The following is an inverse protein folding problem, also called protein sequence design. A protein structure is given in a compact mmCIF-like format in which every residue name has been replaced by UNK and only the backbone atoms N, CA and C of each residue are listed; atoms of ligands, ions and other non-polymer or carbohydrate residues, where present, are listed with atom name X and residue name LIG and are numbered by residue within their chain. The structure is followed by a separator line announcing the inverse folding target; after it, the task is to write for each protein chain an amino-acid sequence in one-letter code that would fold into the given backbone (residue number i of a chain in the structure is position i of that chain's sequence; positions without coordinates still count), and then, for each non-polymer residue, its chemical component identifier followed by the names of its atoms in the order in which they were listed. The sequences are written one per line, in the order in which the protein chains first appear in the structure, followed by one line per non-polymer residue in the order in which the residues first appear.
data_IF_611815711438
#
_entry.id   IF_611815711438
#
_cell.length_a   1.000
_cell.length_b   1.000
_cell.length_c   1.000
_cell.angle_alpha   90.00
_cell.angle_beta   90.00
_cell.angle_gamma   90.00
#
_symmetry.space_group_name_H-M   'P 1'
#
loop_
_entity.id
_entity.type
_entity.pdbx_description
1 polymer ?
#
# COMPACT_ATOMS: atom_id res chain seq x y z
N UNK A 1 -23.73 -83.05 28.72
CA UNK A 1 -22.91 -82.30 29.56
C UNK A 1 -22.37 -80.84 29.00
N UNK A 2 -23.62 -80.37 29.95
CA UNK A 2 -24.28 -78.60 30.15
C UNK A 2 -22.52 -77.46 31.09
N UNK A 3 -22.44 -76.72 30.57
CA UNK A 3 -22.11 -75.52 31.05
C UNK A 3 -21.60 -74.54 29.83
N UNK A 4 -22.70 -73.37 29.44
CA UNK A 4 -22.76 -72.41 30.31
C UNK A 4 -21.85 -70.99 29.92
N UNK A 5 -22.53 -70.11 29.65
CA UNK A 5 -22.33 -68.18 29.85
C UNK A 5 -22.35 -67.48 28.57
N UNK A 6 -23.44 -67.17 28.23
CA UNK A 6 -23.44 -65.47 28.49
C UNK A 6 -22.39 -64.63 28.22
N UNK A 7 -22.03 -63.55 27.76
CA UNK A 7 -23.11 -62.61 27.16
C UNK A 7 -22.73 -61.52 26.72
N UNK A 8 -23.07 -60.80 25.15
CA UNK A 8 -23.80 -59.21 25.64
C UNK A 8 -23.67 -58.65 24.26
N UNK A 9 -25.23 -58.02 23.90
CA UNK A 9 -25.06 -57.66 22.55
C UNK A 9 -24.67 -55.82 22.61
N UNK A 10 -24.22 -55.41 21.77
CA UNK A 10 -24.54 -54.12 21.20
C UNK A 10 -24.17 -53.23 20.16
N UNK A 11 -25.16 -53.50 19.27
CA UNK A 11 -24.79 -53.36 18.20
C UNK A 11 -24.28 -51.50 17.81
N UNK A 12 -23.54 -50.71 16.78
CA UNK A 12 -23.29 -49.75 16.63
C UNK A 12 -23.39 -49.14 15.51
N UNK A 13 -24.33 -48.42 14.99
CA UNK A 13 -25.38 -47.95 13.92
C UNK A 13 -24.13 -46.62 13.59
N UNK A 14 -23.46 -46.80 12.44
CA UNK A 14 -22.84 -45.78 11.46
C UNK A 14 -23.35 -44.91 11.33
N UNK A 15 -23.90 -43.45 11.84
CA UNK A 15 -24.34 -42.29 11.67
C UNK A 15 -23.45 -41.88 10.79
N UNK A 16 -23.64 -41.77 9.40
CA UNK A 16 -23.22 -40.57 8.51
C UNK A 16 -23.51 -39.71 8.57
N UNK A 17 -22.63 -38.21 9.39
CA UNK A 17 -23.00 -36.91 9.25
C UNK A 17 -22.84 -35.89 7.83
N UNK A 18 -23.31 -35.83 7.38
CA UNK A 18 -23.63 -34.92 6.22
C UNK A 18 -23.33 -33.68 7.06
N UNK A 19 -21.78 -32.85 6.76
CA UNK A 19 -22.05 -31.67 7.49
C UNK A 19 -22.46 -30.81 6.18
N UNK A 20 -23.28 -30.30 6.28
CA UNK A 20 -24.14 -29.08 5.21
C UNK A 20 -23.16 -28.26 5.89
N UNK A 21 -22.25 -27.45 5.12
CA UNK A 21 -21.71 -26.34 5.70
C UNK A 21 -22.76 -24.88 5.26
N UNK A 22 -23.05 -24.24 5.86
CA UNK A 22 -23.82 -23.11 5.58
C UNK A 22 -22.80 -22.24 5.35
N UNK A 23 -22.73 -22.38 3.96
CA UNK A 23 -21.67 -21.12 3.39
C UNK A 23 -22.94 -20.01 2.82
N UNK A 24 -22.92 -19.08 3.88
CA UNK A 24 -23.78 -17.77 3.54
C UNK A 24 -22.82 -17.34 1.86
N UNK A 25 -23.76 -17.89 0.91
CA UNK A 25 -22.94 -16.39 -0.45
C UNK A 25 -24.21 -15.02 0.10
N UNK A 26 -23.05 -14.08 0.60
CA UNK A 26 -23.05 -13.02 0.50
C UNK A 26 -22.99 -12.40 -1.04
N UNK A 27 -23.81 -12.31 -1.61
CA UNK A 27 -24.36 -12.00 -3.06
C UNK A 27 -25.03 -10.75 -2.76
N UNK A 28 -24.05 -9.83 -2.52
CA UNK A 28 -24.63 -7.98 -2.14
C UNK A 28 -24.71 -7.23 -3.69
N UNK A 29 -26.03 -7.21 -4.27
CA UNK A 29 -26.18 -6.29 -5.40
C UNK A 29 -25.92 -4.86 -5.31
N UNK A 30 -25.19 -3.86 -5.81
CA UNK A 30 -24.45 -3.19 -5.83
C UNK A 30 -25.64 -2.11 -6.27
N UNK A 31 -26.07 -1.29 -5.24
CA UNK A 31 -27.33 -0.66 -5.43
C UNK A 31 -27.23 0.93 -6.21
N UNK A 32 -27.94 1.51 -6.39
CA UNK A 32 -28.47 2.27 -7.62
C UNK A 32 -27.32 3.28 -7.80
N UNK A 33 -26.65 3.53 -6.59
CA UNK A 33 -25.32 4.75 -6.99
C UNK A 33 -23.87 4.18 -7.50
N UNK A 34 -24.15 2.73 -7.60
CA UNK A 34 -22.47 2.00 -8.28
C UNK A 34 -22.17 1.91 -9.74
N UNK A 35 -21.28 2.39 -10.12
CA UNK A 35 -20.61 1.93 -11.45
C UNK A 35 -20.86 3.32 -12.29
N UNK A 36 -20.30 3.11 -13.20
CA UNK A 36 -20.49 4.43 -14.65
C UNK A 36 -21.45 4.59 -14.43
N UNK A 37 -22.82 5.02 -13.86
CA UNK A 37 -24.17 6.04 -13.91
C UNK A 37 -23.88 6.86 -12.71
N UNK A 38 -24.03 8.33 -13.15
CA UNK A 38 -24.36 9.56 -12.50
C UNK A 38 -25.23 9.54 -11.38
N UNK A 39 -25.22 10.07 -10.42
CA UNK A 39 -25.92 9.97 -8.94
C UNK A 39 -26.58 11.47 -9.52
N UNK A 40 -27.84 11.25 -9.42
CA UNK A 40 -29.08 12.61 -9.86
C UNK A 40 -27.94 13.58 -9.07
N UNK A 41 -27.62 14.95 -9.62
CA UNK A 41 -27.06 16.28 -8.49
C UNK A 41 -27.69 16.79 -8.11
N UNK A 42 -27.55 17.51 -6.81
CA UNK A 42 -28.23 18.44 -6.55
C UNK A 42 -28.42 19.51 -7.50
N UNK A 43 -29.53 20.19 -7.28
CA UNK A 43 -29.80 21.43 -8.44
C UNK A 43 -28.34 22.41 -8.89
N UNK A 44 -27.92 22.62 -9.67
CA UNK A 44 -26.29 23.60 -9.79
C UNK A 44 -27.16 25.01 -9.51
N UNK A 45 -26.26 25.49 -8.63
CA UNK A 45 -26.02 26.77 -7.79
C UNK A 45 -26.20 27.97 -9.21
N UNK A 46 -25.76 27.21 -10.35
CA UNK A 46 -25.37 28.59 -11.64
C UNK A 46 -24.07 29.03 -11.08
N UNK A 47 -23.25 28.86 -10.73
CA UNK A 47 -22.13 29.57 -10.50
C UNK A 47 -20.79 28.50 -11.04
N UNK A 48 -21.08 27.79 -11.87
CA UNK A 48 -20.06 26.74 -12.29
C UNK A 48 -18.41 26.55 -11.58
N UNK A 49 -18.29 25.65 -11.13
CA UNK A 49 -16.80 25.34 -10.47
C UNK A 49 -16.02 25.15 -11.58
N UNK A 50 -15.33 25.98 -11.83
CA UNK A 50 -13.75 26.34 -12.73
C UNK A 50 -12.99 24.37 -12.35
N UNK A 51 -13.75 23.34 -12.90
CA UNK A 51 -12.84 21.97 -12.70
C UNK A 51 -11.87 21.89 -13.97
N UNK A 52 -11.90 22.30 -14.59
CA UNK A 52 -10.17 22.52 -15.43
C UNK A 52 -9.32 23.11 -14.77
N UNK A 53 -9.45 23.93 -13.39
CA UNK A 53 -8.55 25.06 -12.94
C UNK A 53 -8.09 23.64 -11.78
N UNK A 54 -9.38 23.10 -11.17
CA UNK A 54 -8.59 21.78 -10.38
C UNK A 54 -8.02 20.87 -10.86
N UNK A 55 -8.78 20.01 -12.08
CA UNK A 55 -7.82 18.68 -12.65
C UNK A 55 -6.16 19.67 -12.84
N UNK A 56 -6.02 20.70 -13.19
CA UNK A 56 -5.26 21.31 -13.31
C UNK A 56 -3.97 21.21 -12.25
N UNK A 57 -4.34 21.85 -11.27
CA UNK A 57 -4.06 22.41 -9.94
C UNK A 57 -3.37 20.79 -8.66
N UNK A 58 -4.44 19.82 -8.90
CA UNK A 58 -3.73 18.32 -8.69
C UNK A 58 -3.08 18.14 -9.29
N UNK A 59 -2.99 17.89 -10.46
CA UNK A 59 -1.89 17.47 -11.63
C UNK A 59 -0.16 18.56 -11.65
N UNK A 60 -0.51 19.21 -11.59
CA UNK A 60 0.66 20.20 -11.66
C UNK A 60 1.66 20.16 -9.95
N UNK A 61 0.93 20.42 -9.47
CA UNK A 61 1.10 21.42 -8.20
C UNK A 61 0.67 20.23 -6.71
N UNK A 62 0.17 19.44 -7.07
CA UNK A 62 -0.27 17.94 -5.40
C UNK A 62 0.92 16.82 -6.58
N UNK A 63 0.09 16.40 -7.33
CA UNK A 63 1.04 15.01 -7.77
C UNK A 63 2.18 15.38 -8.55
N UNK A 64 2.24 15.77 -9.22
CA UNK A 64 3.38 15.78 -10.17
C UNK A 64 5.02 16.33 -8.97
N UNK A 65 4.94 17.42 -7.91
CA UNK A 65 5.83 17.24 -6.66
C UNK A 65 5.78 16.29 -6.34
N UNK A 66 4.94 15.18 -5.77
CA UNK A 66 4.99 14.11 -5.19
C UNK A 66 5.97 13.24 -6.20
N UNK A 67 5.66 13.17 -7.26
CA UNK A 67 6.30 12.13 -8.08
C UNK A 67 7.58 12.48 -7.94
N UNK A 68 8.25 13.69 -8.33
CA UNK A 68 9.64 14.37 -8.52
C UNK A 68 10.41 13.93 -7.27
N UNK A 69 9.58 14.50 -5.74
CA UNK A 69 10.42 13.98 -5.09
C UNK A 69 10.65 12.52 -4.42
N UNK A 70 9.55 11.90 -4.56
CA UNK A 70 9.87 10.36 -4.60
C UNK A 70 11.07 9.80 -5.37
N UNK A 71 10.97 10.47 -7.06
CA UNK A 71 12.52 9.88 -7.58
C UNK A 71 13.38 10.39 -6.79
N UNK A 72 13.57 11.79 -6.27
CA UNK A 72 14.95 12.40 -6.10
C UNK A 72 14.80 11.75 -4.18
N UNK A 73 14.37 11.01 -3.97
CA UNK A 73 15.15 10.01 -2.83
C UNK A 73 14.80 8.75 -3.30
N UNK A 74 14.91 8.23 -3.78
CA UNK A 74 15.03 7.13 -5.12
C UNK A 74 16.24 6.81 -5.49
N UNK A 75 16.84 8.07 -5.91
CA UNK A 75 18.21 8.05 -5.73
C UNK A 75 19.09 8.55 -5.32
N UNK A 76 18.70 8.98 -3.96
CA UNK A 76 19.16 9.48 -2.63
C UNK A 76 19.29 7.44 -1.89
N UNK A 77 18.33 7.15 -2.32
CA UNK A 77 18.40 5.82 -1.85
C UNK A 77 19.31 4.74 -2.07
N UNK A 78 19.47 4.87 -3.57
CA UNK A 78 20.17 3.70 -4.65
C UNK A 78 21.67 4.19 -4.15
N UNK A 79 22.26 5.17 -3.97
CA UNK A 79 23.32 5.97 -3.76
C UNK A 79 23.56 5.49 -2.19
N UNK A 80 22.82 5.47 -0.96
CA UNK A 80 23.08 4.73 0.22
C UNK A 80 23.26 3.17 0.33
N UNK A 81 22.38 2.60 -0.20
CA UNK A 81 22.13 1.52 -0.29
C UNK A 81 23.59 0.81 -0.96
N UNK A 82 23.78 1.46 -2.20
CA UNK A 82 25.04 1.32 -2.76
C UNK A 82 26.23 1.10 -1.72
N UNK A 83 26.66 2.28 -1.15
CA UNK A 83 27.40 3.07 0.32
C UNK A 83 28.00 1.38 1.41
N UNK A 84 26.33 1.38 1.49
CA UNK A 84 26.13 0.01 2.46
C UNK A 84 26.86 -1.55 2.24
N UNK A 85 26.22 -1.85 0.71
CA UNK A 85 27.28 -2.86 0.14
C UNK A 85 28.52 -2.70 0.26
N UNK A 86 29.16 -1.76 0.08
CA UNK A 86 30.38 -1.55 -0.33
C UNK A 86 31.49 -1.75 0.95
N UNK A 87 31.01 -1.40 2.06
CA UNK A 87 31.14 -1.41 3.88
C UNK A 87 31.00 -2.61 3.79
N UNK A 88 30.34 -3.58 3.66
CA UNK A 88 29.82 -4.90 4.02
C UNK A 88 31.17 -5.87 2.65
N UNK A 89 31.01 -5.34 1.67
CA UNK A 89 32.13 -6.34 0.99
C UNK A 89 33.89 -5.71 1.89
N UNK A 90 34.03 -4.59 2.19
CA UNK A 90 35.14 -4.17 2.70
C UNK A 90 35.08 -4.62 3.75
N UNK A 91 34.66 -4.96 4.82
CA UNK A 91 34.30 -5.66 6.48
C UNK A 91 35.11 -6.86 5.76
N UNK A 92 34.43 -8.01 5.06
CA UNK A 92 35.16 -9.03 4.88
C UNK A 92 36.36 -9.45 4.09
N UNK A 93 36.67 -8.14 3.41
CA UNK A 93 38.10 -8.08 3.06
C UNK A 93 38.72 -7.49 4.49
N UNK A 94 38.40 -7.04 5.21
CA UNK A 94 39.44 -6.49 6.22
C UNK A 94 39.66 -5.28 5.89
N UNK A 95 39.07 -4.34 5.57
CA UNK A 95 39.48 -2.87 5.12
C UNK A 95 38.28 -1.70 5.69
N UNK A 96 37.58 -2.30 6.23
CA UNK A 96 36.50 -1.61 7.27
C UNK A 96 36.17 -2.32 8.46
N UNK A 97 35.98 -1.78 9.45
CA UNK A 97 35.23 -2.17 10.56
C UNK A 97 33.64 -2.13 10.32
N UNK A 98 33.12 -2.61 11.89
CA UNK A 98 31.72 -3.10 11.70
C UNK A 98 31.22 -1.41 12.22
N UNK A 99 31.57 -1.06 12.88
CA UNK A 99 31.17 0.03 12.94
C UNK A 99 30.48 1.31 11.55
N UNK A 100 31.50 1.14 10.91
CA UNK A 100 31.52 1.04 9.24
C UNK A 100 30.28 0.88 8.54
N UNK A 101 29.72 -0.21 8.55
CA UNK A 101 29.22 -1.08 8.01
C UNK A 101 28.09 -0.61 8.89
N UNK A 102 27.85 -0.55 10.01
CA UNK A 102 26.56 -0.05 10.88
C UNK A 102 26.14 0.95 10.84
N UNK A 103 27.23 2.00 10.30
CA UNK A 103 26.72 3.49 10.40
C UNK A 103 26.17 3.74 8.47
N UNK A 104 26.95 2.70 7.87
CA UNK A 104 26.16 3.31 6.55
C UNK A 104 24.98 2.14 6.23
N UNK A 105 24.86 1.07 6.69
CA UNK A 105 23.21 0.78 7.33
C UNK A 105 22.18 1.50 7.62
N UNK A 106 22.38 1.94 8.86
CA UNK A 106 21.58 3.37 9.54
C UNK A 106 21.13 4.55 7.96
N UNK A 107 22.14 4.72 7.38
CA UNK A 107 21.84 5.79 6.33
C UNK A 107 20.99 5.04 5.11
N UNK A 108 21.72 3.57 4.79
CA UNK A 108 20.33 3.30 3.72
C UNK A 108 18.80 3.10 4.39
N UNK A 109 19.00 2.69 5.57
CA UNK A 109 17.68 2.14 6.31
C UNK A 109 16.80 3.42 6.45
N UNK A 110 17.20 4.69 6.40
CA UNK A 110 16.95 5.31 6.69
C UNK A 110 16.40 6.84 5.29
N UNK A 111 17.32 6.56 4.37
CA UNK A 111 17.21 6.71 2.80
C UNK A 111 16.03 5.80 2.34
N UNK A 112 15.62 4.76 2.73
CA UNK A 112 14.31 3.85 2.92
C UNK A 112 13.18 4.30 3.18
N UNK A 113 13.11 4.58 4.27
CA UNK A 113 12.04 5.18 5.54
C UNK A 113 11.28 6.55 4.55
N UNK A 114 12.47 7.41 3.97
CA UNK A 114 12.25 8.46 3.50
C UNK A 114 11.50 8.58 1.95
N UNK A 115 12.46 7.40 1.34
CA UNK A 115 11.33 7.47 -0.16
C UNK A 115 9.67 6.46 -0.05
N UNK A 116 9.74 5.49 1.02
CA UNK A 116 8.65 4.95 1.18
C UNK A 116 7.65 6.18 1.75
N UNK A 117 7.79 7.05 2.49
CA UNK A 117 6.94 7.98 3.19
C UNK A 117 6.35 8.53 2.16
N UNK A 118 7.29 9.03 1.14
CA UNK A 118 6.89 9.95 0.02
C UNK A 118 5.64 9.54 -0.90
N UNK A 119 6.38 7.73 -1.31
CA UNK A 119 5.44 6.73 -1.58
C UNK A 119 3.91 6.07 -1.49
N UNK A 120 3.93 6.58 0.21
CA UNK A 120 3.08 6.01 0.39
C UNK A 120 1.66 7.73 0.75
N UNK A 121 2.07 8.82 0.14
CA UNK A 121 1.67 10.03 0.00
C UNK A 121 1.33 9.87 -1.54
N UNK A 122 2.37 8.88 -2.59
CA UNK A 122 1.34 8.82 -3.87
C UNK A 122 0.52 7.79 -3.81
N UNK A 123 0.60 7.02 -2.80
CA UNK A 123 -0.53 5.86 -2.81
C UNK A 123 -2.34 6.41 -2.75
N UNK A 124 -1.87 7.84 -2.65
CA UNK A 124 -3.24 8.13 -2.23
C UNK A 124 -3.71 8.81 -3.86
N UNK A 125 -2.54 8.41 -4.60
CA UNK A 125 -2.72 9.74 -6.12
C UNK A 125 -2.34 8.59 -6.96
N UNK A 126 -3.17 7.54 -7.12
CA UNK A 126 -2.80 6.78 -7.94
C UNK A 126 -3.91 6.53 -8.96
N UNK A 127 -3.42 7.66 -10.35
CA UNK A 127 -4.02 8.14 -10.84
C UNK A 127 -3.50 7.80 -12.61
N UNK A 128 -4.05 7.41 -13.60
CA UNK A 128 -4.04 7.54 -15.07
C UNK A 128 -2.44 6.48 -15.19
N UNK A 129 -0.97 6.54 -15.26
CA UNK A 129 -0.37 5.82 -15.26
C UNK A 129 0.01 4.28 -13.95
N UNK A 130 -0.25 4.83 -12.76
CA UNK A 130 -0.31 3.65 -11.99
C UNK A 130 -1.01 2.61 -11.69
N UNK A 131 -2.75 3.12 -12.75
CA UNK A 131 -3.62 1.76 -12.97
C UNK A 131 -3.59 1.50 -14.20
N UNK A 132 -2.58 2.17 -15.14
CA UNK A 132 -1.92 0.81 -16.18
C UNK A 132 -1.58 -0.27 -16.75
N UNK A 133 -2.24 -1.47 -16.68
CA UNK A 133 -1.70 -2.73 -16.96
C UNK A 133 -2.01 -3.32 -15.44
N UNK A 134 -2.90 -3.28 -15.12
CA UNK A 134 -3.08 -4.08 -13.85
C UNK A 134 -2.20 -3.35 -12.37
N UNK A 135 -1.96 -2.06 -12.79
CA UNK A 135 -1.03 -1.13 -11.74
C UNK A 135 0.24 -1.62 -11.71
N UNK A 136 0.79 -2.27 -13.22
CA UNK A 136 2.06 -2.90 -13.13
C UNK A 136 3.33 -2.06 -12.43
N UNK A 137 3.05 -0.65 -12.92
CA UNK A 137 4.22 0.34 -12.20
C UNK A 137 4.10 0.16 -11.00
N UNK A 138 3.26 0.50 -10.44
CA UNK A 138 2.58 0.99 -8.75
C UNK A 138 3.03 -0.37 -8.33
N UNK A 139 3.34 -1.42 -8.61
CA UNK A 139 3.14 -2.67 -8.25
C UNK A 139 4.82 -3.36 -8.15
N UNK A 140 5.30 -2.67 -9.29
CA UNK A 140 7.00 -2.85 -9.71
C UNK A 140 7.70 -1.95 -8.58
N UNK A 141 6.99 -1.08 -7.90
CA UNK A 141 7.66 0.11 -6.90
C UNK A 141 7.16 -0.13 -5.33
N UNK A 142 6.05 -0.66 -5.10
CA UNK A 142 5.52 -1.50 -3.93
C UNK A 142 4.56 -2.30 -4.02
N UNK A 143 4.51 -3.51 -3.95
CA UNK A 143 3.48 -4.66 -4.22
C UNK A 143 3.12 -5.02 -3.13
N UNK A 144 2.84 -4.25 -1.99
CA UNK A 144 1.89 -4.75 -0.68
C UNK A 144 0.44 -4.55 -0.73
N UNK A 145 -0.47 -5.21 -0.08
CA UNK A 145 -0.05 -6.85 0.53
C UNK A 145 0.70 -7.92 0.20
N UNK A 146 1.14 -7.70 -1.17
CA UNK A 146 1.44 -9.51 -1.99
C UNK A 146 3.08 -9.20 -1.70
N UNK A 147 3.68 -9.59 -0.51
CA UNK A 147 5.27 -9.43 -0.57
C UNK A 147 5.95 -11.10 -0.07
N UNK A 148 6.97 -11.45 -0.75
CA UNK A 148 7.48 -12.84 -0.61
C UNK A 148 8.94 -12.41 0.06
N UNK A 149 8.85 -12.76 1.21
CA UNK A 149 10.47 -12.82 1.82
C UNK A 149 11.46 -14.16 1.04
N UNK A 150 10.61 -15.22 1.03
CA UNK A 150 11.75 -16.40 0.68
C UNK A 150 11.40 -16.41 -1.31
N UNK A 151 10.58 -15.70 -2.12
CA UNK A 151 10.59 -15.15 -3.36
C UNK A 151 12.21 -14.28 -3.18
N UNK A 152 12.32 -13.25 -2.25
CA UNK A 152 13.94 -12.37 -2.21
C UNK A 152 14.86 -13.19 -2.21
N UNK A 153 14.91 -14.30 -1.17
CA UNK A 153 16.20 -14.94 -1.03
C UNK A 153 16.39 -15.88 -2.08
N UNK A 154 15.42 -16.46 -2.72
CA UNK A 154 15.56 -17.02 -4.45
C UNK A 154 16.69 -15.65 -5.16
N UNK A 155 15.57 -14.48 -5.39
CA UNK A 155 16.36 -13.76 -6.35
C UNK A 155 17.82 -13.13 -5.70
N UNK A 156 18.07 -13.37 -4.45
CA UNK A 156 19.17 -13.16 -3.47
C UNK A 156 20.54 -14.01 -4.40
N UNK A 157 20.15 -15.34 -4.91
CA UNK A 157 20.47 -16.45 -5.23
C UNK A 157 20.51 -16.27 -6.52
N UNK A 158 19.70 -16.26 -7.25
CA UNK A 158 20.20 -15.71 -8.50
C UNK A 158 20.26 -14.76 -9.12
N UNK A 159 20.51 -13.60 -8.76
CA UNK A 159 21.36 -12.73 -8.75
C UNK A 159 22.77 -13.16 -8.17
N UNK A 160 23.24 -13.80 -7.39
CA UNK A 160 24.79 -14.26 -6.69
C UNK A 160 25.18 -15.04 -7.80
N UNK A 161 24.17 -15.89 -9.15
CA UNK A 161 24.62 -16.97 -10.04
C UNK A 161 24.25 -15.97 -11.03
N UNK A 162 23.87 -15.44 -11.35
CA UNK A 162 24.09 -14.18 -12.69
C UNK A 162 22.52 -14.91 -13.22
N UNK A 163 22.03 -15.98 -12.50
CA UNK A 163 21.22 -16.75 -14.30
C UNK A 163 19.54 -17.08 -13.37
N UNK A 164 18.52 -17.35 -14.12
CA UNK A 164 17.76 -17.80 -13.35
C UNK A 164 16.98 -18.71 -15.05
N UNK A 165 16.89 -20.25 -14.62
CA UNK A 165 16.27 -21.13 -15.63
C UNK A 165 17.21 -21.26 -16.86
N UNK A 166 18.51 -20.78 -16.52
CA UNK A 166 19.54 -21.08 -18.03
C UNK A 166 19.57 -19.69 -18.82
N UNK A 167 18.87 -18.62 -18.02
CA UNK A 167 19.17 -17.38 -18.80
C UNK A 167 19.89 -16.04 -18.02
N UNK A 168 20.03 -15.27 -18.36
CA UNK A 168 20.51 -13.86 -17.49
C UNK A 168 19.77 -13.57 -16.61
N UNK A 169 20.38 -13.29 -15.50
CA UNK A 169 19.33 -12.74 -14.29
C UNK A 169 18.90 -11.01 -14.72
N UNK A 170 17.49 -11.02 -14.70
CA UNK A 170 16.92 -9.59 -15.40
C UNK A 170 15.85 -9.58 -13.92
N UNK A 171 15.97 -7.71 -13.17
CA UNK A 171 15.33 -7.95 -12.55
C UNK A 171 13.67 -7.83 -12.97
N UNK A 172 13.70 -6.84 -13.80
CA UNK A 172 12.16 -6.33 -14.84
C UNK A 172 11.44 -7.65 -15.01
N UNK A 173 11.97 -8.87 -14.86
CA UNK A 173 10.89 -10.24 -14.86
C UNK A 173 10.87 -10.84 -13.97
N UNK A 174 11.08 -10.50 -12.69
CA UNK A 174 10.84 -11.02 -11.28
C UNK A 174 9.34 -10.38 -11.42
N UNK A 175 8.40 -11.09 -10.34
CA UNK A 175 7.27 -10.71 -10.20
C UNK A 175 7.81 -9.78 -9.11
N UNK A 176 6.21 -8.98 -9.21
CA UNK A 176 6.57 -7.64 -7.90
C UNK A 176 6.75 -8.22 -6.69
N UNK A 177 6.23 -8.82 -6.18
CA UNK A 177 6.33 -9.39 -4.66
C UNK A 177 7.80 -9.81 -4.61
N UNK A 178 8.73 -9.40 -5.31
CA UNK A 178 9.82 -10.00 -4.67
C UNK A 178 11.06 -8.61 -5.12
N UNK A 179 10.49 -7.45 -5.34
CA UNK A 179 11.46 -6.45 -5.72
C UNK A 179 10.74 -5.25 -5.23
N UNK A 180 10.60 -4.40 -5.18
CA UNK A 180 10.23 -2.66 -5.08
C UNK A 180 10.78 -2.71 -3.71
N UNK A 181 10.20 -1.76 -2.82
CA UNK A 181 10.23 -0.96 -1.26
C UNK A 181 9.77 -1.71 -0.47
N UNK A 182 9.04 -2.93 -0.70
CA UNK A 182 9.06 -3.97 0.21
C UNK A 182 10.01 -5.10 0.10
N UNK A 183 10.59 -5.55 -0.53
CA UNK A 183 11.93 -6.44 -0.68
C UNK A 183 13.02 -6.25 -0.16
N UNK A 184 13.35 -4.21 -0.61
CA UNK A 184 14.23 -3.52 -0.22
C UNK A 184 13.98 -3.43 1.61
N UNK A 185 13.20 -3.60 1.45
CA UNK A 185 12.72 -3.37 3.84
C UNK A 185 13.08 -4.73 4.22
N UNK A 186 12.94 -6.14 3.34
CA UNK A 186 13.26 -7.06 3.90
C UNK A 186 14.63 -7.35 3.91
N UNK A 187 15.13 -6.79 2.73
CA UNK A 187 16.86 -7.05 2.77
C UNK A 187 17.64 -6.13 3.97
N UNK A 188 17.57 -4.51 3.93
CA UNK A 188 17.88 -4.05 4.93
C UNK A 188 17.28 -3.67 6.62
N UNK A 189 16.26 -4.04 6.92
CA UNK A 189 15.77 -4.20 8.13
C UNK A 189 15.62 -5.96 8.76
N UNK A 190 15.61 -6.64 7.96
CA UNK A 190 15.40 -8.25 8.95
C UNK A 190 17.25 -8.66 8.87
N UNK A 191 17.48 -8.41 10.11
CA UNK A 191 18.92 -9.43 11.02
C UNK A 191 18.93 -11.12 10.84
N UNK A 192 17.77 -11.51 10.84
CA UNK A 192 17.75 -13.18 10.61
C UNK A 192 18.47 -13.79 9.03
N UNK A 193 19.65 -14.30 9.02
CA UNK A 193 19.98 -15.37 7.87
C UNK A 193 19.79 -16.18 7.59
N UNK A 194 18.66 -17.04 8.11
CA UNK A 194 18.08 -17.95 7.93
C UNK A 194 17.18 -17.60 6.72
N UNK A 195 16.86 -18.81 5.78
CA UNK A 195 16.22 -18.46 4.93
C UNK A 195 15.00 -18.42 5.40
N UNK A 196 13.68 -17.52 4.62
CA UNK A 196 12.21 -17.21 5.14
C UNK A 196 11.63 -18.22 4.33
N UNK A 197 12.19 -19.22 3.62
CA UNK A 197 11.22 -20.14 3.39
C UNK A 197 11.05 -21.35 3.67
N UNK A 198 10.00 -21.37 3.83
CA UNK A 198 9.50 -22.84 4.71
C UNK A 198 9.50 -24.58 4.80
N UNK A 199 9.24 -24.64 3.04
CA UNK A 199 9.57 -25.83 2.69
C UNK A 199 11.15 -25.95 2.64
N UNK A 200 11.91 -25.49 1.61
CA UNK A 200 13.08 -25.53 0.95
C UNK A 200 13.84 -23.77 0.80
N UNK A 201 15.05 -23.82 1.57
CA UNK A 201 16.11 -22.88 1.24
C UNK A 201 15.88 -22.68 -0.30
N UNK A 202 16.55 -21.52 -0.85
CA UNK A 202 16.87 -21.79 -2.06
C UNK A 202 18.70 -22.12 -2.54
N UNK A 203 19.11 -22.90 -3.37
CA UNK A 203 20.26 -23.71 -4.26
C UNK A 203 21.22 -23.28 -3.58
N UNK A 204 22.20 -23.86 -2.47
CA UNK A 204 23.71 -23.24 -2.40
C UNK A 204 22.92 -22.29 -0.76
N UNK A 205 22.41 -21.95 -0.29
CA UNK A 205 22.17 -21.07 0.49
C UNK A 205 23.07 -21.20 2.21
N UNK A 206 22.52 -22.49 1.94
CA UNK A 206 23.30 -22.87 3.69
C UNK A 206 24.11 -23.54 3.21
N UNK A 207 25.41 -23.17 2.31
CA UNK A 207 26.56 -23.46 2.17
C UNK A 207 27.38 -22.33 1.96
N UNK A 208 26.64 -20.88 2.58
CA UNK A 208 27.64 -19.68 2.37
C UNK A 208 27.35 -19.46 3.93
N UNK A 209 28.55 -18.81 4.32
CA UNK A 209 28.94 -18.47 5.68
C UNK A 209 28.13 -17.05 5.32
N UNK A 210 27.84 -16.54 6.81
CA UNK A 210 27.08 -15.56 7.35
C UNK A 210 27.52 -14.02 6.75
N UNK A 211 28.87 -13.47 6.50
CA UNK A 211 29.36 -12.82 5.89
C UNK A 211 29.31 -13.01 3.87
N UNK A 212 28.96 -14.16 3.65
CA UNK A 212 28.83 -14.47 2.51
C UNK A 212 27.09 -14.43 1.79
N UNK A 213 26.37 -14.42 3.05
CA UNK A 213 25.04 -14.39 2.95
C UNK A 213 24.70 -12.71 3.48
N UNK A 214 25.00 -11.86 3.79
CA UNK A 214 25.06 -10.27 4.21
C UNK A 214 25.46 -9.75 2.67
N UNK A 215 26.83 -10.36 2.32
CA UNK A 215 27.21 -9.59 0.60
C UNK A 215 26.16 -9.91 -0.01
N UNK A 216 26.01 -11.63 -0.55
CA UNK A 216 24.80 -11.76 -1.08
C UNK A 216 23.67 -10.76 -1.49
N UNK A 217 22.58 -10.57 -0.12
CA UNK A 217 21.78 -9.91 0.35
C UNK A 217 22.03 -8.68 -0.31
N UNK A 218 23.26 -8.03 0.11
CA UNK A 218 23.45 -6.50 -0.08
C UNK A 218 23.73 -6.12 -1.32
N UNK A 219 24.24 -6.61 -2.53
CA UNK A 219 24.62 -6.92 -4.04
C UNK A 219 22.95 -6.92 -4.66
N UNK A 220 22.16 -7.65 -4.00
CA UNK A 220 20.66 -7.75 -4.62
C UNK A 220 20.21 -6.72 -3.70
N UNK A 221 19.96 -5.86 -3.11
CA UNK A 221 19.49 -4.41 -2.51
C UNK A 221 20.06 -3.46 -3.46
N UNK A 222 21.56 -3.60 -3.75
CA UNK A 222 21.74 -2.30 -5.18
C UNK A 222 21.09 -2.60 -6.04
N UNK A 223 20.53 -3.67 -6.57
CA UNK A 223 20.17 -4.26 -7.73
C UNK A 223 18.24 -4.09 -7.24
N UNK A 224 17.93 -4.20 -6.76
CA UNK A 224 16.57 -3.37 -6.31
C UNK A 224 16.27 -1.96 -6.21
N UNK A 225 17.41 -1.45 -5.27
CA UNK A 225 17.16 0.13 -5.46
C UNK A 225 17.45 1.24 -6.45
N UNK A 226 18.19 0.23 -7.46
CA UNK A 226 18.21 0.60 -8.58
C UNK A 226 17.32 0.67 -9.93
N UNK A 227 16.89 -0.55 -9.68
CA UNK A 227 14.70 -0.97 -9.79
C UNK A 227 13.69 0.06 -9.91
N UNK A 228 13.95 0.27 -8.18
CA UNK A 228 12.94 1.18 -7.63
C UNK A 228 13.20 2.83 -8.50
N UNK A 229 14.52 3.40 -8.37
CA UNK A 229 15.07 4.24 -8.92
C UNK A 229 14.63 4.42 -10.66
N UNK A 230 14.71 3.39 -11.48
CA UNK A 230 14.14 3.10 -12.93
C UNK A 230 12.52 3.63 -12.72
N UNK A 231 12.35 2.69 -11.72
CA UNK A 231 10.57 2.86 -11.96
C UNK A 231 10.12 4.11 -11.57
N UNK A 232 11.31 4.76 -10.68
CA UNK A 232 10.85 6.32 -10.26
C UNK A 232 10.43 7.44 -11.32
N UNK A 233 12.04 7.21 -12.30
CA UNK A 233 11.52 7.89 -13.42
C UNK A 233 10.83 7.58 -14.68
N UNK A 234 10.22 6.55 -14.59
CA UNK A 234 9.38 6.11 -15.40
C UNK A 234 7.71 6.57 -14.95
N UNK A 235 7.88 6.93 -13.83
CA UNK A 235 6.33 7.44 -13.28
C UNK A 235 6.18 9.05 -13.50
N UNK A 236 7.57 9.44 -13.08
CA UNK A 236 7.55 11.24 -13.54
C UNK A 236 6.96 11.45 -15.32
N UNK A 237 7.66 10.72 -16.16
CA UNK A 237 8.05 10.62 -17.46
C UNK A 237 6.42 10.25 -17.82
N UNK A 238 6.18 9.17 -17.27
CA UNK A 238 4.59 8.58 -17.46
C UNK A 238 3.30 9.95 -17.49
N UNK A 239 3.77 10.30 -16.00
CA UNK A 239 3.03 11.40 -15.37
C UNK A 239 2.96 12.74 -16.16
N UNK A 240 4.11 12.99 -16.69
CA UNK A 240 4.29 13.83 -17.54
C UNK A 240 2.87 13.99 -18.69
N UNK A 241 3.10 12.94 -19.62
CA UNK A 241 2.89 12.62 -20.67
C UNK A 241 0.97 12.69 -20.33
N UNK A 242 0.63 12.00 -18.95
CA UNK A 242 -0.47 11.81 -18.61
C UNK A 242 -1.47 13.31 -18.08
N UNK A 243 -1.11 14.31 -17.69
CA UNK A 243 -1.35 15.16 -17.29
C UNK A 243 -1.33 16.26 -18.23
N UNK A 244 -0.96 16.17 -19.59
CA UNK A 244 -1.23 17.04 -20.83
C UNK A 244 -3.01 16.36 -21.41
N UNK A 245 -2.81 15.28 -20.89
CA UNK A 245 -4.25 14.95 -21.40
C UNK A 245 -5.45 14.83 -20.22
N UNK A 246 -5.66 14.92 -19.19
CA UNK A 246 -5.70 15.49 -17.91
C UNK A 246 -6.47 16.92 -18.29
N UNK A 247 -5.24 17.78 -18.25
CA UNK A 247 -5.73 19.23 -18.58
C UNK A 247 -6.65 19.97 -20.35
N UNK A 248 -6.98 18.02 -21.50
CA UNK A 248 -7.39 18.60 -22.26
C UNK A 248 -8.40 17.63 -21.80
N UNK A 249 -9.18 17.29 -20.92
CA UNK A 249 -10.71 16.83 -20.42
C UNK A 249 -11.45 17.20 -21.02
N UNK A 250 -12.33 16.27 -22.04
CA UNK A 250 -13.79 16.94 -22.56
C UNK A 250 -13.30 17.46 -24.38
N UNK A 251 -12.00 17.73 -24.39
CA UNK A 251 -11.38 17.74 -26.14
C UNK A 251 -11.30 16.41 -26.28
N UNK A 252 -11.41 16.32 -27.97
CA UNK A 252 -11.09 14.99 -28.33
C UNK A 252 -9.73 14.48 -28.41
N UNK A 253 -9.54 13.24 -28.14
CA UNK A 253 -8.03 12.60 -27.90
C UNK A 253 -7.64 12.78 -26.49
N UNK A 254 -8.28 13.48 -25.66
CA UNK A 254 -8.18 13.25 -24.21
C UNK A 254 -7.98 12.18 -23.45
N UNK A 255 -8.97 11.49 -23.74
CA UNK A 255 -9.34 9.86 -23.32
C UNK A 255 -10.41 10.17 -21.97
N UNK A 256 -11.18 11.49 -22.27
CA UNK A 256 -11.65 11.65 -21.10
C UNK A 256 -13.25 12.27 -21.55
N UNK A 257 -14.40 12.08 -21.43
CA UNK A 257 -15.34 12.60 -22.13
C UNK A 257 -16.22 14.00 -21.77
N UNK A 258 -15.28 14.22 -20.59
CA UNK A 258 -15.94 15.43 -19.51
C UNK A 258 -14.44 15.50 -18.91
N UNK A 259 -14.37 17.19 -18.65
CA UNK A 259 -13.71 17.77 -16.87
C UNK A 259 -14.04 16.93 -16.11
N UNK A 260 -15.39 16.73 -15.73
CA UNK A 260 -16.17 15.97 -14.87
C UNK A 260 -15.72 14.43 -14.51
N UNK A 261 -15.55 13.80 -15.73
CA UNK A 261 -14.78 12.42 -15.88
C UNK A 261 -13.48 12.40 -15.14
N UNK A 262 -12.42 13.31 -15.48
CA UNK A 262 -11.03 13.63 -15.13
C UNK A 262 -11.52 13.85 -13.66
N UNK A 263 -12.01 14.69 -12.96
CA UNK A 263 -12.28 15.20 -11.84
C UNK A 263 -12.77 13.61 -10.66
N UNK A 264 -13.63 12.75 -11.62
CA UNK A 264 -13.58 11.59 -10.51
C UNK A 264 -12.86 10.80 -10.35
N UNK A 265 -11.74 10.71 -11.59
CA UNK A 265 -10.47 10.22 -11.35
C UNK A 265 -9.43 10.09 -10.15
N UNK A 266 -9.66 11.75 -9.83
CA UNK A 266 -9.01 12.29 -8.57
C UNK A 266 -9.82 11.55 -7.45
N UNK A 267 -11.21 11.55 -7.36
CA UNK A 267 -12.09 11.26 -7.00
C UNK A 267 -11.90 9.98 -5.62
N UNK A 268 -11.46 8.74 -6.97
CA UNK A 268 -11.63 6.97 -7.48
C UNK A 268 -10.31 7.12 -6.23
N UNK A 269 -9.07 7.74 -6.56
CA UNK A 269 -7.65 7.84 -5.97
C UNK A 269 -7.91 7.74 -4.54
N UNK A 270 -8.74 9.14 -4.11
CA UNK A 270 -8.46 9.32 -2.54
C UNK A 270 -9.65 8.46 -1.95
N UNK A 271 -10.00 7.18 -2.35
CA UNK A 271 -10.47 5.84 -1.59
C UNK A 271 -9.63 4.88 -1.48
N UNK A 272 -8.40 5.36 -1.71
CA UNK A 272 -7.59 4.29 -1.18
C UNK A 272 -7.16 4.39 0.63
N UNK A 273 -7.81 5.64 0.83
CA UNK A 273 -8.38 5.57 2.36
C UNK A 273 -8.98 5.03 3.08
N UNK A 274 -9.85 4.74 2.56
CA UNK A 274 -10.93 3.45 2.62
C UNK A 274 -10.52 2.34 2.76
N UNK A 275 -10.34 1.65 1.55
CA UNK A 275 -9.98 0.15 0.82
C UNK A 275 -9.19 0.14 1.16
N UNK A 276 -8.31 0.85 1.28
CA UNK A 276 -6.74 0.35 2.23
C UNK A 276 -5.85 0.96 3.41
N UNK A 277 -5.93 2.32 3.53
CA UNK A 277 -5.63 2.54 4.50
C UNK A 277 -6.97 2.18 6.04
N UNK A 278 -7.92 2.69 5.68
CA UNK A 278 -8.97 2.43 6.85
C UNK A 278 -8.97 0.80 6.94
N UNK A 279 -9.11 -0.19 5.71
CA UNK A 279 -9.78 -1.83 5.68
C UNK A 279 -8.52 -2.47 6.20
N UNK A 280 -7.46 -2.77 4.59
CA UNK A 280 -6.03 -3.19 5.36
C UNK A 280 -5.26 -2.73 5.97
N UNK A 281 -5.00 -1.56 6.66
CA UNK A 281 -3.69 -1.13 7.17
C UNK A 281 -4.27 -0.94 8.95
N UNK A 282 -5.41 -1.00 9.04
CA UNK A 282 -6.37 -0.69 10.11
C UNK A 282 -6.82 -2.15 11.23
N UNK A 283 -7.97 -1.78 9.88
CA UNK A 283 -8.91 -3.19 10.33
C UNK A 283 -8.64 -4.57 9.79
N UNK A 284 -8.03 -5.00 9.07
CA UNK A 284 -7.66 -6.14 9.15
C UNK A 284 -6.56 -6.84 10.10
N UNK A 285 -5.69 -5.65 10.32
CA UNK A 285 -4.81 -6.13 11.53
C UNK A 285 -5.30 -6.30 13.19
N UNK A 286 -6.76 -5.76 13.05
CA UNK A 286 -7.30 -5.55 14.38
C UNK A 286 -8.51 -6.56 14.14
N UNK A 287 -8.62 -7.25 13.16
CA UNK A 287 -9.19 -8.33 13.15
C UNK A 287 -10.72 -7.73 13.04
N UNK A 288 -11.08 -6.91 12.45
CA UNK A 288 -12.75 -6.20 12.98
C UNK A 288 -13.55 -6.18 11.45
N UNK A 289 -12.32 -6.37 10.13
CA UNK A 289 -13.10 -6.37 8.87
C UNK A 289 -13.29 -7.56 8.14
N UNK A 290 -12.04 -8.74 7.80
CA UNK A 290 -12.07 -9.86 7.25
C UNK A 290 -11.29 -10.20 8.40
N UNK A 291 -10.98 -11.90 8.27
CA UNK A 291 -10.66 -13.07 8.94
C UNK A 291 -8.98 -12.47 8.88
N UNK A 292 -8.18 -12.07 9.63
CA UNK A 292 -6.54 -12.14 9.61
C UNK A 292 -6.12 -13.16 9.66
N UNK A 293 -4.31 -13.50 9.80
CA UNK A 293 -3.96 -14.31 10.36
C UNK A 293 -4.09 -15.01 11.04
N UNK A 294 -4.93 -14.81 12.62
CA UNK A 294 -5.03 -14.91 13.59
C UNK A 294 -6.60 -15.39 13.87
N UNK A 295 -7.09 -14.92 12.57
CA UNK A 295 -8.76 -15.02 13.04
C UNK A 295 -9.31 -13.92 13.05
N UNK A 296 -10.36 -13.88 13.77
CA UNK A 296 -11.18 -12.92 14.38
C UNK A 296 -10.56 -11.61 15.44
N UNK A 297 -9.05 -11.67 15.84
CA UNK A 297 -8.67 -10.92 17.14
C UNK A 297 -7.09 -10.29 16.29
N UNK A 298 -6.57 -9.35 17.36
CA UNK A 298 -5.59 -8.32 16.87
C UNK A 298 -4.72 -9.46 16.46
N UNK A 299 -3.93 -9.01 15.56
CA UNK A 299 -2.91 -9.79 14.75
C UNK A 299 -2.17 -8.70 14.52
N UNK A 300 -0.92 -8.98 15.31
CA UNK A 300 0.42 -7.93 15.01
C UNK A 300 1.80 -8.27 14.13
N UNK A 301 1.68 -9.31 13.69
CA UNK A 301 2.51 -9.79 12.66
C UNK A 301 1.66 -9.25 11.16
N UNK A 302 0.79 -8.70 10.90
CA UNK A 302 -0.20 -8.75 9.89
C UNK A 302 -0.03 -7.01 9.25
N UNK A 303 0.46 -6.82 10.28
CA UNK A 303 0.97 -4.86 9.89
C UNK A 303 2.04 -4.44 8.50
N UNK A 304 1.39 -4.12 7.91
CA UNK A 304 2.78 -3.22 7.03
C UNK A 304 3.76 -2.95 7.12
N UNK A 305 5.05 -3.10 6.26
CA UNK A 305 6.34 -2.80 6.91
C UNK A 305 6.40 -3.44 8.48
N UNK A 306 6.49 -4.68 8.70
CA UNK A 306 7.04 -5.80 9.77
C UNK A 306 8.25 -5.64 10.34
N UNK A 307 8.87 -5.40 9.07
CA UNK A 307 10.46 -5.18 9.57
C UNK A 307 11.31 -4.16 9.89
N UNK A 308 10.55 -2.97 9.32
CA UNK A 308 11.04 -1.55 9.50
C UNK A 308 10.00 -1.06 10.43
N UNK A 309 9.29 -1.32 11.07
CA UNK A 309 8.08 -0.75 11.91
C UNK A 309 7.79 0.55 11.79
N UNK A 310 7.54 0.54 10.15
CA UNK A 310 7.02 1.99 10.27
C UNK A 310 5.28 2.12 9.53
N UNK A 311 4.92 1.03 10.07
CA UNK A 311 2.97 1.14 9.48
C UNK A 311 2.50 2.92 10.22
N UNK A 312 2.64 2.41 11.01
CA UNK A 312 1.98 4.57 11.72
C UNK A 312 2.00 5.02 10.69
N UNK A 313 3.56 5.69 10.11
CA UNK A 313 3.88 7.03 9.39
C UNK A 313 3.71 6.21 8.10
N UNK A 314 3.19 5.19 7.26
CA UNK A 314 2.64 5.16 6.53
C UNK A 314 1.11 5.53 6.52
N UNK A 315 0.41 5.50 7.32
CA UNK A 315 -1.07 5.87 7.84
C UNK A 315 -0.89 7.16 7.93
N UNK A 316 0.05 7.70 8.34
CA UNK A 316 0.18 9.30 8.53
C UNK A 316 0.38 10.45 7.12
N UNK A 317 1.22 9.62 6.16
CA UNK A 317 1.57 9.92 4.61
C UNK A 317 0.28 9.73 4.19
N UNK A 318 -0.46 8.43 4.09
CA UNK A 318 -1.89 8.21 3.37
C UNK A 318 -2.88 9.70 3.90
N UNK A 319 -2.47 10.03 5.04
CA UNK A 319 -4.16 10.85 5.54
C UNK A 319 -3.27 12.38 5.21
N UNK A 320 -2.21 12.50 5.05
CA UNK A 320 -1.42 13.88 5.17
C UNK A 320 -1.72 14.05 3.39
N UNK A 321 -1.42 12.86 2.19
CA UNK A 321 -2.28 12.92 1.23
C UNK A 321 -3.51 13.71 0.99
N UNK A 322 -4.39 12.71 1.44
CA UNK A 322 -5.53 13.00 1.17
C UNK A 322 -6.32 14.83 1.86
N UNK A 323 -5.37 14.93 2.59
CA UNK A 323 -5.62 16.28 3.40
C UNK A 323 -5.31 16.92 2.02
N UNK A 324 -4.12 16.77 1.57
CA UNK A 324 -3.13 17.52 0.37
C UNK A 324 -4.23 17.70 -0.84
N UNK A 325 -5.15 16.75 -1.49
CA UNK A 325 -6.26 16.61 -1.92
C UNK A 325 -7.19 17.70 -2.26
N UNK A 326 -7.43 17.43 -0.78
CA UNK A 326 -8.98 18.34 0.04
C UNK A 326 -8.62 19.76 -0.49
N UNK A 327 -7.38 20.18 0.10
CA UNK A 327 -6.97 21.72 -0.16
C UNK A 327 -6.01 22.18 -1.37
N UNK A 328 -5.71 21.17 -2.21
CA UNK A 328 -5.47 21.74 -3.21
C UNK A 328 -4.14 22.25 -3.01
N UNK A 329 -3.00 21.66 -2.19
CA UNK A 329 -2.12 22.56 -1.54
C UNK A 329 -2.48 23.78 -1.84
N UNK A 330 -1.62 24.54 -2.39
CA UNK A 330 -1.76 26.40 -2.27
C UNK A 330 -2.75 26.40 -3.00
N UNK A 331 -3.26 25.94 -4.05
CA UNK A 331 -4.23 26.23 -5.24
C UNK A 331 -5.72 25.86 -4.82
N UNK A 332 -6.20 25.39 -5.85
CA UNK A 332 -7.60 24.83 -5.90
C UNK A 332 -7.86 23.25 -5.49
N UNK A 333 -8.63 23.31 -4.40
CA UNK A 333 -8.95 21.91 -4.37
C UNK A 333 -9.68 21.22 -3.99
N UNK A 334 -10.89 20.23 -3.80
CA UNK A 334 -11.99 19.52 -3.37
C UNK A 334 -12.77 20.28 -2.44
N UNK A 335 -12.31 21.03 -1.29
CA UNK A 335 -12.73 21.49 -0.42
C UNK A 335 -13.66 22.83 -1.33
N UNK A 336 -12.61 23.81 -1.99
CA UNK A 336 -13.51 24.60 -3.11
C UNK A 336 -14.36 23.71 -3.53
N UNK A 337 -14.04 23.04 -4.36
CA UNK A 337 -15.45 22.51 -4.97
C UNK A 337 -16.41 22.48 -4.20
N UNK A 338 -16.86 22.12 -3.25
CA UNK A 338 -17.48 21.32 -2.15
C UNK A 338 -18.36 22.93 -1.75
N UNK A 339 -17.60 23.69 -1.39
CA UNK A 339 -17.93 25.23 -0.95
C UNK A 339 -18.22 26.09 -2.30
N UNK A 340 -17.90 25.84 -3.45
CA UNK A 340 -18.82 26.37 -4.61
C UNK A 340 -20.41 25.57 -5.04
N UNK A 341 -20.00 24.36 -4.71
CA UNK A 341 -21.60 23.53 -5.02
C UNK A 341 -22.84 24.07 -3.50
N UNK A 342 -21.93 25.18 -2.57
CA UNK A 342 -22.54 25.31 -1.57
C UNK A 342 -22.63 24.43 0.13
N UNK A 343 -21.55 23.03 -0.10
CA UNK A 343 -21.54 21.99 0.96
C UNK A 343 -20.39 22.40 1.95
N UNK A 344 -20.51 23.56 1.93
CA UNK A 344 -19.25 24.20 3.21
C UNK A 344 -19.50 23.42 4.30
N UNK A 345 -20.45 22.50 4.98
CA UNK A 345 -20.13 21.86 5.86
C UNK A 345 -19.51 20.84 5.75
N UNK A 346 -19.50 19.77 5.02
CA UNK A 346 -18.95 18.38 4.76
C UNK A 346 -17.56 19.33 4.33
N UNK A 347 -17.41 20.15 3.72
CA UNK A 347 -15.89 20.40 3.47
C UNK A 347 -15.35 20.40 4.57
N UNK A 348 -15.61 21.92 5.58
CA UNK A 348 -15.19 21.74 7.11
C UNK A 348 -14.97 20.44 7.70
N UNK A 349 -15.93 19.57 7.71
CA UNK A 349 -15.81 18.19 8.21
C UNK A 349 -15.41 17.51 8.07
N UNK A 350 -15.01 17.37 6.69
CA UNK A 350 -13.88 16.22 6.00
C UNK A 350 -12.43 17.01 6.51
N UNK A 351 -12.25 18.14 6.45
CA UNK A 351 -10.96 18.90 6.83
C UNK A 351 -10.62 18.41 8.79
N UNK A 352 -11.55 18.85 9.01
CA UNK A 352 -11.61 18.49 10.63
C UNK A 352 -11.25 17.39 11.33
N UNK A 353 -12.36 16.21 10.44
CA UNK A 353 -11.99 14.51 10.56
C UNK A 353 -10.61 14.35 9.90
N UNK A 354 -10.14 14.69 8.66
CA UNK A 354 -8.84 13.90 8.53
C UNK A 354 -7.44 14.56 10.01
N UNK A 355 -7.75 16.10 10.28
CA UNK A 355 -7.24 16.53 11.59
C UNK A 355 -6.83 15.59 12.68
N UNK A 356 -8.36 14.96 13.02
CA UNK A 356 -8.11 14.41 13.94
C UNK A 356 -7.72 12.87 13.85
N UNK A 357 -7.40 12.50 12.88
CA UNK A 357 -6.88 11.13 12.31
C UNK A 357 -5.44 11.07 12.03
N UNK A 358 -4.78 12.46 11.95
CA UNK A 358 -3.45 13.02 11.64
C UNK A 358 -3.17 12.68 13.39
N UNK A 359 -3.61 13.42 14.15
CA UNK A 359 -3.62 13.92 15.17
C UNK A 359 -3.53 12.10 15.99
N UNK A 360 -4.77 11.34 16.16
CA UNK A 360 -4.84 10.43 16.82
C UNK A 360 -3.19 8.84 16.31
N UNK A 361 -3.23 9.46 14.53
CA UNK A 361 -1.89 8.81 14.49
C UNK A 361 -0.59 8.70 14.80
N UNK A 362 -0.48 10.37 15.05
CA UNK A 362 0.96 10.90 16.10
C UNK A 362 0.92 11.01 17.49
N UNK A 363 0.47 10.05 17.89
CA UNK A 363 -0.10 10.00 19.11
C UNK A 363 0.69 8.92 19.70
N UNK A 364 0.84 8.15 18.84
CA UNK A 364 1.33 6.15 19.18
C UNK A 364 2.86 6.69 19.83
N UNK A 365 3.41 6.47 20.81
CA UNK A 365 4.52 6.54 21.11
C UNK A 365 5.62 4.81 21.29
N UNK A 366 4.80 4.22 20.40
CA UNK A 366 4.69 2.83 19.98
C UNK A 366 4.37 2.10 18.80
N UNK A 367 5.31 1.08 18.16
CA UNK A 367 4.96 0.51 16.71
C UNK A 367 3.66 0.17 16.79
N UNK A 368 2.65 -0.05 15.35
CA UNK A 368 1.46 -0.05 15.62
C UNK A 368 1.41 -1.69 16.09
N UNK A 369 2.40 -2.81 15.58
CA UNK A 369 1.90 -4.23 16.76
C UNK A 369 2.42 -3.96 17.39
N UNK A 370 2.85 -3.60 18.48
CA UNK A 370 2.90 -3.39 19.81
C UNK A 370 1.41 -2.59 20.51
N UNK A 371 1.27 -1.40 19.84
CA UNK A 371 -0.45 -1.46 20.06
C UNK A 371 -1.09 -2.20 20.08
N UNK A 372 -1.64 -2.94 19.33
CA UNK A 372 -2.34 -3.83 18.12
C UNK A 372 -1.81 -4.98 20.10
N UNK A 373 -0.86 -5.39 20.28
CA UNK A 373 -0.40 -6.45 21.47
C UNK A 373 -1.23 -5.72 23.15
N UNK A 374 -0.77 -4.65 23.33
CA UNK A 374 -0.50 -3.87 24.31
C UNK A 374 -1.57 -2.69 25.11
N UNK A 375 -2.54 -2.02 23.65
CA UNK A 375 -3.56 -0.80 23.63
C UNK A 375 -4.23 -1.06 22.31
N UNK A 376 -4.62 -2.18 22.45
CA UNK A 376 -5.96 -2.62 20.88
C UNK A 376 -6.49 -1.42 20.83
N UNK A 377 -7.03 -0.26 21.99
CA UNK A 377 -8.05 0.56 21.94
C UNK A 377 -7.80 1.65 21.13
N UNK A 378 -6.38 1.73 21.19
CA UNK A 378 -5.80 3.26 20.78
C UNK A 378 -5.78 2.75 19.12
N UNK A 379 -5.61 1.26 18.57
CA UNK A 379 -5.51 1.11 17.40
C UNK A 379 -7.42 1.53 16.80
N UNK A 380 -7.95 0.84 17.97
CA UNK A 380 -9.76 0.50 17.01
C UNK A 380 -10.30 2.44 17.23
N UNK A 381 -9.22 2.84 17.87
CA UNK A 381 -9.69 4.66 18.31
C UNK A 381 -9.23 5.02 16.31
N UNK A 382 -7.86 5.40 16.63
CA UNK A 382 -6.96 5.77 15.40
C UNK A 382 -8.40 5.22 13.80
N UNK A 383 -8.60 3.63 13.70
CA UNK A 383 -9.85 3.38 12.59
C UNK A 383 -11.18 4.20 12.86
N UNK A 384 -11.59 4.33 13.98
CA UNK A 384 -12.45 5.07 13.96
C UNK A 384 -12.12 6.61 13.31
N UNK A 385 -11.55 7.31 13.57
CA UNK A 385 -11.07 8.77 13.49
C UNK A 385 -10.74 8.82 11.96
N UNK A 386 -10.13 7.45 11.51
CA UNK A 386 -9.94 7.40 9.46
C UNK A 386 -11.70 6.80 9.35
N UNK A 387 -12.37 6.11 9.40
CA UNK A 387 -13.36 6.26 9.64
C UNK A 387 -14.46 7.01 9.13
N UNK A 388 -14.40 8.22 10.21
CA UNK A 388 -15.60 9.21 9.94
C UNK A 388 -15.08 9.75 8.71
N UNK A 389 -13.69 9.85 8.37
CA UNK A 389 -13.26 10.63 6.87
C UNK A 389 -13.60 10.20 5.65
N UNK A 390 -13.60 8.64 5.70
CA UNK A 390 -14.40 7.63 4.80
C UNK A 390 -15.69 7.75 4.89
N UNK A 391 -16.20 7.63 5.89
CA UNK A 391 -17.67 7.80 5.99
C UNK A 391 -18.08 9.04 5.09
N UNK A 392 -17.71 10.09 5.36
CA UNK A 392 -18.12 11.50 4.99
C UNK A 392 -17.78 11.65 2.98
N UNK A 393 -16.77 10.83 3.10
CA UNK A 393 -15.51 10.82 1.48
C UNK A 393 -17.14 9.61 0.72
N UNK A 394 -17.80 8.82 1.18
CA UNK A 394 -18.69 8.00 0.45
C UNK A 394 -19.67 8.77 0.61
N UNK A 395 -20.43 9.37 1.10
CA UNK A 395 -21.55 10.30 0.98
C UNK A 395 -21.57 11.26 0.66
N UNK A 396 -21.48 12.51 1.56
CA UNK A 396 -21.76 13.34 1.52
C UNK A 396 -21.06 14.32 0.46
N UNK A 397 -19.53 13.84 0.15
CA UNK A 397 -18.95 14.44 -0.80
C UNK A 397 -18.79 13.62 -2.33
N UNK A 398 -19.13 12.46 -2.49
CA UNK A 398 -19.78 12.01 -3.59
C UNK A 398 -20.76 12.58 -4.37
N UNK A 399 -22.18 12.94 -2.67
CA UNK A 399 -23.53 13.43 -3.47
C UNK A 399 -23.83 15.22 -3.81
N UNK A 400 -22.74 15.65 -3.24
CA UNK A 400 -22.39 17.19 -3.33
C UNK A 400 -21.91 17.27 -4.45
N UNK A 401 -20.46 16.52 -4.88
CA UNK A 401 -19.91 16.89 -5.98
C UNK A 401 -20.72 16.13 -7.40
N UNK A 402 -21.67 15.38 -7.04
CA UNK A 402 -22.12 14.65 -8.39
C UNK A 402 -21.34 13.25 -8.97
N UNK A 403 -20.43 13.13 -8.10
CA UNK A 403 -19.13 12.20 -8.32
C UNK A 403 -19.98 10.57 -8.60
N UNK A 404 -19.36 9.86 -8.64
CA UNK A 404 -19.62 8.55 -8.79
C UNK A 404 -18.27 7.43 -7.90
N UNK A 405 -19.17 6.85 -6.95
CA UNK A 405 -18.51 5.88 -6.04
C UNK A 405 -18.01 4.57 -6.81
N UNK A 406 -16.36 4.11 -6.69
CA UNK A 406 -15.42 3.78 -7.34
C UNK A 406 -15.66 2.12 -6.84
N UNK A 407 -15.63 1.54 -7.94
CA UNK A 407 -16.14 -0.14 -7.94
C UNK A 407 -15.30 -1.05 -6.24
N UNK A 408 -14.02 -0.62 -6.21
CA UNK A 408 -13.41 -0.90 -5.11
C UNK A 408 -14.21 -0.58 -3.72
N UNK A 409 -14.83 0.50 -3.61
CA UNK A 409 -16.23 0.83 -2.33
C UNK A 409 -17.26 -0.19 -2.43
N UNK A 410 -17.55 -0.83 -3.98
CA UNK A 410 -18.86 -1.94 -4.20
C UNK A 410 -18.82 -3.01 -3.09
N UNK A 411 -19.94 -3.04 -1.78
CA UNK A 411 -19.81 -4.45 -1.11
C UNK A 411 -19.34 -3.77 0.37
N UNK A 412 -19.28 -2.91 0.95
CA UNK A 412 -18.40 -2.08 1.98
C UNK A 412 -19.54 -1.84 2.60
N UNK A 413 -20.82 -2.88 3.15
CA UNK A 413 -21.82 -2.37 4.04
C UNK A 413 -21.05 -2.04 5.18
N UNK A 414 -20.06 -1.21 5.55
CA UNK A 414 -19.78 -0.86 7.21
C UNK A 414 -21.03 0.17 8.14
#
# INVERSE_FOLDING_TARGET
MKDTRLLSILALGISAALLSGCGESTSSNAGPDFGDKPVTPAPDNGNGFNQKALIANLADNVIAPTFAEFRQDAIAQQQAVNAYCQQETALAANNASAENVQTALTTAQNSWTKAIGVWQQAELMQVGPLLANDAQLRNSIYSWPTVSSCGVDFDVMFFKTGTVNGAPYDITKRTANRRGLDALEYLLFNKNLASSCTTAAPSGWDNLTDSEKKIARCNFAVEVAKDIKNSADTVVSSWTAHTALLKKAGESGSGFSSEHEAVNRFSDAMFYLDSTTKDIKLAYPLGIAEKNSCGAEACPQDVESKYAHQSIKHIINNLEAFERLLKGGEGIGFTDYLVNEGDQDTANIMLSDVQKAITSAKAYQTTLAQALENNSEQVTQTHAEVKKVTDKLKTDFINSLALTLPKTSAGDND
#
